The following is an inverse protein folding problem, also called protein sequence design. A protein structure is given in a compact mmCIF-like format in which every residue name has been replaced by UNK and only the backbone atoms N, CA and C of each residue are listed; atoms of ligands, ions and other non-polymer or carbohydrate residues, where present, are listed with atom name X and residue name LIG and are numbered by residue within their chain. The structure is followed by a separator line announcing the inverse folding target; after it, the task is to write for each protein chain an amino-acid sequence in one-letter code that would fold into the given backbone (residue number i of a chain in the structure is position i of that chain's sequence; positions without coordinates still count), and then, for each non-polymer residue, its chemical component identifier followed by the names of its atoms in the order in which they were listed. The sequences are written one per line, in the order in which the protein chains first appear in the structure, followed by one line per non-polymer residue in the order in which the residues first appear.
data_IF_232886312965
#
_entry.id   IF_232886312965
#
_cell.length_a   1.000
_cell.length_b   1.000
_cell.length_c   1.000
_cell.angle_alpha   90.00
_cell.angle_beta   90.00
_cell.angle_gamma   90.00
#
_symmetry.space_group_name_H-M   'P 1'
#
loop_
_entity.id
_entity.type
_entity.pdbx_description
1 polymer ?
#
# COMPACT_ATOMS: atom_id res chain seq x y z
N UNK A 1 -25.92 4.83 -29.09
CA UNK A 1 -25.15 3.86 -29.80
C UNK A 1 -23.82 4.54 -28.41
N UNK A 2 -23.60 5.70 -28.91
CA UNK A 2 -22.14 6.16 -28.51
C UNK A 2 -22.11 6.64 -27.29
N UNK A 3 -23.20 7.03 -26.65
CA UNK A 3 -23.31 7.54 -24.98
C UNK A 3 -22.95 6.71 -24.09
N UNK A 4 -23.63 5.58 -24.40
CA UNK A 4 -23.75 4.43 -23.73
C UNK A 4 -22.55 3.30 -23.52
N UNK A 5 -21.91 3.67 -24.38
CA UNK A 5 -20.21 3.27 -24.62
C UNK A 5 -19.62 4.40 -23.31
N UNK A 6 -19.11 5.37 -23.30
CA UNK A 6 -18.81 6.40 -22.63
C UNK A 6 -19.18 6.46 -21.15
N UNK A 7 -20.52 6.19 -21.14
CA UNK A 7 -21.23 5.68 -19.73
C UNK A 7 -21.04 4.44 -19.05
N UNK A 8 -20.32 3.54 -19.83
CA UNK A 8 -19.92 1.99 -19.61
C UNK A 8 -18.59 2.33 -19.41
N UNK A 9 -17.58 3.25 -20.07
CA UNK A 9 -15.74 3.46 -19.54
C UNK A 9 -15.67 4.08 -18.07
N UNK A 10 -16.60 4.95 -17.94
CA UNK A 10 -16.62 5.78 -16.78
C UNK A 10 -16.74 4.94 -15.50
N UNK A 11 -17.68 3.73 -15.77
CA UNK A 11 -18.11 3.12 -14.55
C UNK A 11 -17.02 1.75 -14.62
N UNK A 12 -16.34 1.74 -15.95
CA UNK A 12 -15.52 0.55 -15.40
C UNK A 12 -14.12 1.56 -14.82
N UNK A 13 -13.83 2.69 -15.21
CA UNK A 13 -12.80 3.38 -14.79
C UNK A 13 -13.35 4.13 -13.38
N UNK A 14 -14.56 3.97 -12.47
CA UNK A 14 -14.61 4.41 -11.14
C UNK A 14 -14.63 2.44 -10.68
N UNK A 15 -14.93 1.64 -10.78
CA UNK A 15 -14.53 0.21 -10.48
C UNK A 15 -13.22 -0.22 -10.17
N UNK A 16 -12.49 0.31 -11.10
CA UNK A 16 -10.85 -0.14 -11.49
C UNK A 16 -9.94 0.98 -11.04
N UNK A 17 -10.55 1.86 -10.21
CA UNK A 17 -9.58 2.42 -8.99
C UNK A 17 -9.71 1.98 -7.77
N UNK A 18 -8.57 1.32 -7.56
CA UNK A 18 -8.37 1.24 -5.76
C UNK A 18 -7.86 2.30 -5.03
N UNK A 19 -8.94 2.61 -4.67
CA UNK A 19 -9.08 3.37 -3.45
C UNK A 19 -8.29 2.64 -2.43
N UNK A 20 -6.61 4.00 -2.49
CA UNK A 20 -5.33 3.27 -1.26
C UNK A 20 -5.61 3.44 -0.21
N UNK A 21 -6.77 2.30 0.22
CA UNK A 21 -6.70 2.02 2.17
C UNK A 21 -5.34 1.88 2.56
N UNK A 22 -5.22 2.95 3.84
CA UNK A 22 -4.03 2.59 4.72
C UNK A 22 -4.06 1.31 4.94
N UNK A 23 -3.20 0.89 5.09
CA UNK A 23 -3.14 -0.80 5.66
C UNK A 23 -2.54 -0.74 6.87
N UNK A 24 -2.85 -1.06 7.94
CA UNK A 24 -2.07 -1.00 8.95
C UNK A 24 -1.68 -2.49 9.24
N UNK A 25 -0.65 -3.05 9.61
CA UNK A 25 0.29 -3.93 9.73
C UNK A 25 0.49 -3.95 11.22
N UNK A 26 0.48 -5.09 11.76
CA UNK A 26 1.04 -5.37 12.90
C UNK A 26 1.82 -6.93 13.26
N UNK A 27 3.06 -6.38 13.21
CA UNK A 27 4.06 -7.56 13.00
C UNK A 27 4.35 -7.87 14.47
N UNK A 28 4.29 -9.25 14.76
CA UNK A 28 4.68 -9.73 16.41
C UNK A 28 6.08 -10.80 16.04
N UNK A 29 7.26 -10.31 16.66
CA UNK A 29 8.27 -11.17 17.03
C UNK A 29 8.80 -11.79 17.74
N UNK A 30 8.60 -13.03 18.31
CA UNK A 30 9.39 -13.98 19.35
C UNK A 30 10.78 -13.41 19.33
N UNK A 31 11.64 -13.36 20.05
CA UNK A 31 13.02 -12.87 20.27
C UNK A 31 13.09 -13.74 21.55
N UNK A 32 14.13 -14.14 21.79
CA UNK A 32 14.92 -14.94 23.20
C UNK A 32 15.14 -13.92 24.03
N UNK A 33 14.85 -12.64 24.20
CA UNK A 33 14.67 -11.50 25.39
C UNK A 33 13.02 -11.26 25.59
N UNK A 34 12.28 -11.67 25.10
CA UNK A 34 10.48 -11.67 24.83
C UNK A 34 10.05 -11.00 23.84
N UNK A 35 8.75 -10.91 23.81
CA UNK A 35 8.00 -10.34 22.52
C UNK A 35 8.37 -9.33 22.44
N UNK A 36 8.60 -8.53 20.81
CA UNK A 36 9.12 -7.51 20.33
C UNK A 36 7.44 -7.45 19.08
N UNK A 37 6.84 -6.33 19.88
CA UNK A 37 5.64 -6.12 18.52
C UNK A 37 6.09 -4.62 18.18
N UNK A 38 6.02 -4.72 16.58
CA UNK A 38 6.55 -3.30 16.07
C UNK A 38 5.12 -3.20 15.04
N UNK A 39 4.16 -1.98 15.48
CA UNK A 39 3.24 -1.60 14.38
C UNK A 39 3.94 -1.09 13.22
N UNK A 40 3.07 -1.20 12.02
CA UNK A 40 3.53 -0.51 10.92
C UNK A 40 2.27 -0.02 10.08
N UNK A 41 2.35 1.02 9.70
CA UNK A 41 0.99 2.03 9.21
C UNK A 41 1.82 2.30 7.62
N UNK A 42 1.12 1.76 6.62
CA UNK A 42 1.38 2.28 5.10
C UNK A 42 0.33 2.63 4.20
N UNK A 43 0.22 3.52 3.57
CA UNK A 43 -0.46 3.57 2.59
C UNK A 43 0.02 3.67 1.19
N UNK A 44 -1.00 3.73 -0.18
CA UNK A 44 -0.23 3.86 -1.44
C UNK A 44 -0.52 4.99 -1.87
N UNK A 45 0.15 5.69 -2.47
CA UNK A 45 0.40 6.94 -3.01
C UNK A 45 0.73 6.88 -4.93
N UNK A 46 -0.47 6.72 -5.69
CA UNK A 46 0.00 6.07 -7.11
C UNK A 46 0.38 4.72 -6.76
N UNK A 47 1.92 4.60 -7.64
CA UNK A 47 3.08 3.16 -7.64
C UNK A 47 3.56 2.91 -6.14
N UNK A 48 3.55 4.11 -5.46
CA UNK A 48 4.38 4.16 -4.65
C UNK A 48 3.59 3.79 -3.21
N UNK A 49 4.52 3.18 -2.42
CA UNK A 49 3.78 2.37 -0.89
C UNK A 49 4.60 3.66 -0.15
N UNK A 50 4.13 4.19 1.12
CA UNK A 50 5.41 5.37 1.82
C UNK A 50 4.34 4.68 3.56
N UNK A 51 4.67 4.28 4.29
CA UNK A 51 4.70 3.29 5.59
C UNK A 51 5.72 4.26 6.66
N UNK A 52 5.47 3.70 7.92
CA UNK A 52 6.39 4.45 9.08
C UNK A 52 5.99 2.90 10.13
N UNK A 53 7.28 3.02 10.95
CA UNK A 53 7.63 1.55 12.10
C UNK A 53 8.32 2.60 12.75
N UNK A 54 7.80 2.02 13.86
CA UNK A 54 8.46 2.73 15.38
C UNK A 54 9.85 2.81 15.71
N UNK A 55 10.54 2.09 14.53
CA UNK A 55 11.94 2.27 13.73
C UNK A 55 12.04 3.31 12.83
N UNK A 56 11.25 3.76 12.20
CA UNK A 56 11.85 4.26 10.56
C UNK A 56 10.82 4.62 9.84
N UNK A 57 10.93 5.08 9.02
CA UNK A 57 9.93 5.33 7.82
C UNK A 57 10.53 4.33 6.43
N UNK A 58 9.56 4.07 5.50
CA UNK A 58 9.97 3.35 4.74
C UNK A 58 9.64 4.17 3.29
N UNK A 59 9.58 3.99 2.06
CA UNK A 59 9.33 4.47 1.20
C UNK A 59 9.28 3.29 -0.36
N UNK A 60 8.48 2.90 -0.44
CA UNK A 60 8.87 1.52 -1.87
C UNK A 60 8.01 1.78 -3.06
N UNK A 61 8.21 1.37 -3.89
CA UNK A 61 7.32 1.10 -5.07
C UNK A 61 7.48 0.06 -5.61
N UNK A 62 6.41 -0.11 -6.41
CA UNK A 62 6.42 -1.70 -7.14
C UNK A 62 6.57 -1.41 -8.95
N UNK A 63 7.47 -2.02 -9.18
CA UNK A 63 7.39 -1.97 -11.01
C UNK A 63 7.92 -3.60 -11.04
N UNK A 64 6.16 -4.21 -11.87
CA UNK A 64 6.59 -5.40 -12.56
C UNK A 64 6.67 -6.74 -11.54
N UNK A 65 5.99 -6.04 -10.53
CA UNK A 65 5.72 -7.31 -9.47
C UNK A 65 6.91 -7.08 -8.49
N UNK A 66 8.06 -6.36 -8.90
CA UNK A 66 9.30 -6.33 -8.18
C UNK A 66 8.92 -4.73 -6.63
N UNK A 67 9.26 -5.18 -5.85
CA UNK A 67 9.30 -3.88 -4.70
C UNK A 67 10.70 -3.24 -4.93
N UNK A 68 10.93 -2.24 -4.73
CA UNK A 68 11.92 -1.51 -4.98
C UNK A 68 11.69 -0.33 -3.61
N UNK A 69 12.66 -0.19 -2.55
CA UNK A 69 12.47 0.55 -1.36
C UNK A 69 13.16 0.34 -0.79
N UNK A 70 13.66 2.23 0.01
CA UNK A 70 14.35 2.96 0.85
C UNK A 70 13.68 2.95 2.05
N UNK A 71 14.36 2.83 3.52
CA UNK A 71 14.25 2.76 4.80
C UNK A 71 15.43 3.68 5.45
N UNK A 72 14.55 4.54 6.19
CA UNK A 72 15.62 5.45 6.88
C UNK A 72 15.07 4.91 8.55
#
# INVERSE_FOLDING_TARGET
MRTAAVLGLILLAACAAPVPEPQTNLNVHATPTGVAVTPSVSTRVGTARVGVTPHGARIGTRIGGIGIGIGL
#
